data_IF_306414370481
#
_entry.id   IF_306414370481
#
_cell.length_a   1.000
_cell.length_b   1.000
_cell.length_c   1.000
_cell.angle_alpha   90.00
_cell.angle_beta   90.00
_cell.angle_gamma   90.00
#
_symmetry.space_group_name_H-M   'P 1'
#
loop_
_entity.id
_entity.type
_entity.pdbx_description
1 polymer ?
#
# COMPACT_ATOMS: atom_id res chain seq x y z
N UNK A 1 26.40 -13.46 -6.16
CA UNK A 1 25.66 -13.67 -5.12
C UNK A 1 24.67 -12.57 -6.03
N UNK A 2 23.56 -14.09 -5.89
CA UNK A 2 22.41 -13.44 -6.57
C UNK A 2 21.68 -12.62 -4.94
N UNK A 3 21.96 -11.27 -5.74
CA UNK A 3 21.14 -9.96 -4.24
C UNK A 3 19.31 -10.18 -3.81
N UNK A 4 19.00 -9.92 -2.72
CA UNK A 4 18.06 -10.11 -2.13
C UNK A 4 16.85 -9.53 -3.40
N UNK A 5 15.87 -10.22 -4.14
CA UNK A 5 14.89 -9.49 -4.91
C UNK A 5 13.69 -8.93 -3.77
N UNK A 6 13.02 -7.97 -3.96
CA UNK A 6 12.08 -7.45 -3.92
C UNK A 6 10.84 -7.28 -4.89
N UNK A 7 10.04 -8.57 -5.32
CA UNK A 7 8.60 -8.32 -5.97
C UNK A 7 7.74 -7.52 -5.22
N UNK A 8 7.78 -6.49 -5.02
CA UNK A 8 7.01 -5.66 -4.15
C UNK A 8 5.52 -5.01 -5.25
N UNK A 9 5.32 -5.21 -6.29
CA UNK A 9 5.03 -4.78 -7.38
C UNK A 9 3.53 -5.64 -7.35
N UNK A 10 4.13 -6.80 -7.95
CA UNK A 10 3.48 -8.20 -7.95
C UNK A 10 3.04 -8.44 -6.84
N UNK A 11 3.36 -8.55 -5.49
CA UNK A 11 2.63 -8.88 -4.21
C UNK A 11 1.67 -7.80 -4.30
N UNK A 12 2.19 -6.15 -4.00
CA UNK A 12 0.82 -5.35 -4.00
C UNK A 12 -0.26 -5.76 -5.30
N UNK A 13 -0.23 -6.23 -6.10
CA UNK A 13 -1.33 -6.64 -6.79
C UNK A 13 -1.78 -7.71 -6.50
N UNK A 14 -1.31 -8.60 -6.29
CA UNK A 14 -1.92 -10.20 -5.90
C UNK A 14 -2.56 -9.66 -4.49
N UNK A 15 -2.08 -9.23 -3.37
CA UNK A 15 -3.18 -9.22 -2.01
C UNK A 15 -3.71 -7.88 -2.25
N UNK A 16 -3.74 -6.78 -3.29
CA UNK A 16 -5.27 -5.96 -3.60
C UNK A 16 -6.63 -6.70 -4.15
N UNK A 17 -6.17 -7.40 -5.14
CA UNK A 17 -7.11 -8.34 -6.00
C UNK A 17 -7.55 -9.52 -4.83
N UNK A 18 -6.69 -10.31 -4.44
CA UNK A 18 -7.41 -11.10 -2.88
C UNK A 18 -7.84 -10.38 -1.87
N UNK A 19 -7.78 -8.96 -1.53
CA UNK A 19 -8.46 -8.10 -0.34
C UNK A 19 -10.01 -8.24 -1.37
N UNK A 20 -9.73 -7.17 -2.51
CA UNK A 20 -10.73 -7.27 -2.95
C UNK A 20 -12.09 -8.38 -3.52
N UNK A 21 -11.46 -9.28 -3.48
CA UNK A 21 -12.84 -10.47 -3.51
C UNK A 21 -13.14 -10.65 -2.15
N UNK A 22 -12.30 -10.76 -1.14
CA UNK A 22 -12.74 -10.92 0.41
C UNK A 22 -13.29 -9.83 0.97
N UNK A 23 -13.75 -8.45 0.33
CA UNK A 23 -14.21 -7.04 0.84
C UNK A 23 -15.65 -7.52 1.16
N UNK A 24 -15.97 -6.52 2.55
CA UNK A 24 -16.95 -7.17 3.08
C UNK A 24 -17.66 -5.89 3.52
N UNK A 25 -19.71 -5.57 3.22
CA UNK A 25 -19.80 -4.50 3.99
C UNK A 25 -19.75 -4.30 5.33
N UNK A 26 -19.63 -2.92 5.78
CA UNK A 26 -19.73 -2.18 7.31
C UNK A 26 -18.55 -3.02 7.94
N UNK A 27 -17.52 -3.45 7.36
CA UNK A 27 -15.98 -3.71 8.06
C UNK A 27 -14.84 -2.85 7.62
N UNK A 28 -14.35 -2.52 7.84
CA UNK A 28 -13.13 -1.42 7.89
C UNK A 28 -12.19 -2.86 6.78
N UNK A 29 -12.13 -2.82 5.59
CA UNK A 29 -11.27 -3.09 4.18
C UNK A 29 -10.20 -2.18 3.62
N UNK A 30 -9.27 -2.91 4.01
CA UNK A 30 -8.09 -2.27 4.04
C UNK A 30 -6.45 -3.32 3.56
N UNK A 31 -5.22 -2.75 2.37
CA UNK A 31 -4.64 -3.50 2.21
C UNK A 31 -3.48 -2.95 2.81
N UNK A 32 -2.49 -3.62 4.11
CA UNK A 32 -1.24 -3.06 4.38
C UNK A 32 -0.40 -3.26 4.31
N UNK A 33 0.41 -3.04 3.67
CA UNK A 33 1.81 -3.52 3.21
C UNK A 33 3.16 -2.48 3.72
N UNK A 34 3.98 -3.13 3.96
CA UNK A 34 5.72 -3.02 4.62
C UNK A 34 6.42 -3.35 4.14
N UNK A 35 6.94 -2.55 3.26
CA UNK A 35 9.00 -2.73 3.05
C UNK A 35 9.48 -2.09 3.54
N UNK A 36 11.28 -2.44 3.18
CA UNK A 36 12.30 -1.89 3.56
C UNK A 36 12.94 -1.22 2.04
N UNK A 37 12.50 -1.57 1.37
CA UNK A 37 13.02 -1.38 -0.19
C UNK A 37 12.37 -1.19 -1.48
N UNK A 38 12.88 -0.56 -2.48
CA UNK A 38 12.28 -0.50 -3.88
C UNK A 38 11.85 -1.97 -4.34
N UNK A 39 11.00 -2.17 -5.37
CA UNK A 39 10.95 -2.90 -6.64
C UNK A 39 12.26 -3.19 -7.02
N UNK A 40 12.93 -4.86 -7.29
CA UNK A 40 13.76 -4.79 -7.74
C UNK A 40 13.96 -5.72 -8.56
N UNK A 41 12.44 -6.64 -8.49
CA UNK A 41 12.28 -7.82 -9.30
C UNK A 41 12.46 -7.67 -11.05
N UNK A 42 12.78 -7.92 -11.82
CA UNK A 42 13.15 -7.74 -13.10
C UNK A 42 12.00 -8.96 -13.67
N UNK A 43 11.52 -9.68 -13.41
CA UNK A 43 10.63 -10.87 -13.79
C UNK A 43 9.04 -10.18 -13.67
N UNK A 44 9.34 -8.73 -12.70
CA UNK A 44 7.72 -8.15 -12.23
C UNK A 44 7.02 -7.07 -13.08
N UNK A 45 6.08 -6.96 -12.72
CA UNK A 45 5.49 -5.81 -13.57
C UNK A 45 6.08 -4.78 -12.78
N UNK A 46 5.98 -3.61 -13.89
CA UNK A 46 6.10 -2.24 -13.58
C UNK A 46 5.11 -1.50 -13.12
N UNK A 47 5.75 -0.24 -12.53
CA UNK A 47 4.82 0.82 -11.70
C UNK A 47 3.97 1.19 -12.60
N UNK A 48 3.83 1.71 -13.55
CA UNK A 48 2.87 2.34 -14.42
C UNK A 48 1.65 0.72 -14.78
N UNK A 49 1.89 -0.20 -14.95
CA UNK A 49 1.51 -1.28 -14.89
C UNK A 49 0.36 -1.35 -14.23
N UNK A 50 1.23 -1.64 -12.44
CA UNK A 50 0.56 -1.72 -11.27
C UNK A 50 -0.19 -0.39 -11.12
N UNK A 51 -0.11 0.63 -11.56
CA UNK A 51 -0.83 2.11 -11.06
C UNK A 51 -2.18 1.89 -12.01
N UNK A 52 -1.86 1.37 -13.22
CA UNK A 52 -3.37 0.95 -14.63
C UNK A 52 -4.10 -0.17 -14.09
N UNK A 53 -3.84 -1.09 -13.44
CA UNK A 53 -4.45 -2.65 -12.68
C UNK A 53 -5.26 -2.08 -11.25
N UNK A 54 -4.42 -1.14 -10.96
CA UNK A 54 -5.12 -0.66 -9.60
C UNK A 54 -6.07 -0.13 -10.14
N UNK A 55 -5.77 1.01 -10.59
CA UNK A 55 -7.05 2.07 -11.79
C UNK A 55 -8.33 1.52 -11.73
N UNK A 56 -7.77 0.46 -12.33
CA UNK A 56 -9.25 -0.54 -13.23
C UNK A 56 -9.91 -1.56 -12.36
N UNK A 57 -9.26 -1.63 -11.03
CA UNK A 57 -9.99 -2.88 -9.47
C UNK A 57 -10.64 -1.57 -8.72
N UNK A 58 -10.39 -0.48 -9.27
CA UNK A 58 -11.23 0.51 -7.76
C UNK A 58 -12.92 0.17 -8.09
N UNK A 59 -13.48 0.75 -7.05
CA UNK A 59 -15.27 0.08 -6.89
C UNK A 59 -15.05 1.67 -5.75
N UNK A 60 -15.79 3.00 -6.53
CA UNK A 60 -16.24 3.35 -5.35
C UNK A 60 -17.21 3.27 -4.53
N UNK A 61 -18.04 2.38 -4.09
CA UNK A 61 -19.00 1.54 -3.75
C UNK A 61 -18.70 1.04 -2.29
N UNK A 62 -17.25 0.33 -2.87
CA UNK A 62 -16.56 -0.33 -2.14
C UNK A 62 -14.94 -0.21 -1.59
N UNK A 63 -14.68 1.35 -1.25
CA UNK A 63 -13.17 1.82 -1.19
C UNK A 63 -12.47 0.52 -0.32
N UNK A 64 -11.13 0.42 -1.00
CA UNK A 64 -10.00 -0.75 -0.34
C UNK A 64 -8.92 0.23 -0.41
N UNK A 65 -8.58 0.88 0.17
CA UNK A 65 -7.07 1.37 0.20
C UNK A 65 -6.25 1.02 0.38
N UNK A 66 -4.65 0.85 0.02
CA UNK A 66 -3.46 0.62 0.04
C UNK A 66 -2.84 1.48 1.18
N UNK A 67 -2.23 1.43 2.50
CA UNK A 67 -1.54 1.88 3.25
C UNK A 67 -0.37 1.43 2.75
N UNK A 68 1.12 2.13 3.03
CA UNK A 68 2.83 1.77 3.13
C UNK A 68 3.27 1.98 4.21
N UNK A 69 3.81 1.63 4.49
CA UNK A 69 4.83 1.71 5.94
C UNK A 69 6.37 1.54 5.23
N UNK A 70 6.86 2.26 4.38
CA UNK A 70 8.39 2.18 4.65
C UNK A 70 8.96 2.46 5.07
N UNK A 71 10.28 1.89 5.35
CA UNK A 71 11.29 1.46 6.26
C UNK A 71 12.43 1.88 5.77
N UNK A 72 13.65 2.79 6.64
CA UNK A 72 14.70 3.04 5.99
C UNK A 72 14.88 4.15 4.92
N UNK A 73 15.81 3.72 4.38
CA UNK A 73 15.94 4.81 2.93
C UNK A 73 15.96 4.40 1.81
N UNK A 74 15.75 3.26 1.86
CA UNK A 74 16.02 1.72 0.30
C UNK A 74 14.81 2.25 -0.13
N UNK A 75 13.62 2.87 0.20
CA UNK A 75 12.17 2.99 -0.12
C UNK A 75 12.39 3.62 -1.15
N UNK A 76 11.66 3.24 -2.38
CA UNK A 76 11.00 4.45 -3.00
C UNK A 76 9.46 5.24 -3.03
N UNK A 77 9.60 6.05 -2.44
CA UNK A 77 8.67 7.03 -2.04
C UNK A 77 7.51 7.44 -2.95
N UNK A 78 8.46 8.15 -4.21
CA UNK A 78 7.42 8.69 -5.05
C UNK A 78 7.14 7.30 -5.64
N UNK A 79 7.52 5.74 -5.90
CA UNK A 79 6.71 4.90 -6.35
C UNK A 79 5.34 3.93 -5.30
N UNK A 80 5.46 4.42 -4.22
CA UNK A 80 4.72 3.93 -2.63
C UNK A 80 3.65 5.04 -2.29
N UNK A 81 4.09 6.21 -2.94
CA UNK A 81 2.84 7.17 -2.82
C UNK A 81 2.24 6.96 -4.40
N UNK A 82 2.23 6.60 -5.42
CA UNK A 82 1.58 6.66 -6.81
C UNK A 82 0.45 5.70 -6.81
N UNK A 83 1.17 4.53 -6.13
CA UNK A 83 0.31 3.15 -5.91
C UNK A 83 -0.47 3.60 -4.82
N UNK A 84 -0.36 3.98 -3.50
CA UNK A 84 -1.58 4.24 -2.50
C UNK A 84 -2.13 5.93 -3.21
N UNK A 85 -2.01 6.72 -3.58
CA UNK A 85 -2.91 7.70 -4.01
C UNK A 85 -3.76 7.06 -5.46
N UNK A 86 -3.69 6.01 -6.12
CA UNK A 86 -4.50 5.14 -6.49
C UNK A 86 -5.95 4.75 -6.29
N UNK A 87 -5.77 4.22 -5.31
CA UNK A 87 -6.80 3.42 -4.41
C UNK A 87 -6.99 4.37 -3.30
N UNK A 88 -6.54 5.64 -3.17
CA UNK A 88 -7.33 6.65 -1.96
C UNK A 88 -6.51 5.73 -0.77
N UNK A 89 -5.55 5.68 -0.26
CA UNK A 89 -4.71 5.63 0.32
C UNK A 89 -3.66 6.56 0.74
N UNK A 90 -2.54 6.00 1.44
CA UNK A 90 -1.24 6.88 2.17
C UNK A 90 -0.12 5.56 2.05
N UNK A 91 1.06 6.68 1.84
CA UNK A 91 2.03 6.07 2.59
C UNK A 91 2.87 6.85 3.60
N UNK A 92 3.38 5.93 4.47
CA UNK A 92 3.99 5.98 5.78
C UNK A 92 5.46 5.97 5.93
N UNK A 93 6.22 6.66 6.13
CA UNK A 93 7.64 6.33 6.41
C UNK A 93 8.13 6.10 7.88
N UNK A 94 9.16 5.41 8.39
CA UNK A 94 9.63 5.42 9.58
C UNK A 94 11.40 4.92 8.89
N UNK A 95 12.40 5.85 9.93
CA UNK A 95 13.96 5.48 9.95
C UNK A 95 14.19 4.13 10.08
N UNK A 96 13.38 3.32 10.89
CA UNK A 96 13.62 2.18 11.09
C UNK A 96 12.87 1.40 11.80
N UNK A 97 12.91 0.38 12.01
CA UNK A 97 12.12 -0.82 12.80
C UNK A 97 11.32 -0.38 14.09
N UNK A 98 12.18 0.50 14.91
CA UNK A 98 11.70 1.06 16.64
C UNK A 98 10.40 2.32 15.91
N UNK A 99 10.58 2.64 15.23
CA UNK A 99 9.14 3.56 14.65
C UNK A 99 8.34 3.11 13.87
N UNK A 100 8.12 1.37 13.17
CA UNK A 100 7.32 0.88 13.08
C UNK A 100 5.70 1.13 13.90
N UNK A 101 6.18 1.01 15.31
CA UNK A 101 4.86 1.20 16.17
C UNK A 101 4.02 2.74 16.13
N UNK A 102 4.76 3.64 16.03
CA UNK A 102 4.38 4.95 15.96
C UNK A 102 3.41 5.06 14.46
N UNK A 103 4.49 4.57 13.77
CA UNK A 103 3.63 4.84 11.95
C UNK A 103 2.48 3.85 11.80
N UNK A 104 2.58 2.50 12.56
CA UNK A 104 1.11 1.94 12.77
C UNK A 104 0.01 2.70 13.11
N UNK A 105 0.51 3.89 14.34
CA UNK A 105 -1.05 4.12 15.18
C UNK A 105 -1.16 5.81 14.29
N UNK A 106 -0.43 6.19 13.09
CA UNK A 106 -0.76 7.39 12.27
C UNK A 106 -1.52 6.67 11.34
N UNK A 107 -1.05 5.71 11.09
CA UNK A 107 -1.38 4.61 9.92
C UNK A 107 -3.50 4.55 10.40
N UNK A 108 -3.66 4.08 11.58
CA UNK A 108 -5.05 3.68 11.97
C UNK A 108 -5.71 5.16 12.35
N UNK A 109 -5.26 6.63 12.63
CA UNK A 109 -5.58 7.66 12.88
C UNK A 109 -6.16 8.11 11.74
N UNK A 110 -5.44 7.83 10.58
CA UNK A 110 -6.03 7.91 9.46
C UNK A 110 -6.83 7.57 8.94
N UNK A 111 -7.09 6.54 9.13
CA UNK A 111 -8.39 5.51 9.17
C UNK A 111 -9.40 5.85 9.43
N UNK A 112 -9.34 6.16 10.33
CA UNK A 112 -10.54 6.77 11.82
C UNK A 112 -11.09 7.81 11.28
N UNK A 113 -9.71 9.08 10.36
CA UNK A 113 -10.41 10.05 9.86
C UNK A 113 -10.74 10.05 9.07
N UNK A 114 -10.57 9.32 8.12
CA UNK A 114 -11.43 9.22 6.58
C UNK A 114 -12.54 8.10 6.75
N UNK A 115 -12.90 7.47 7.62
CA UNK A 115 -14.06 6.98 7.54
C UNK A 115 -15.28 8.04 8.28
N UNK A 116 -14.63 9.07 8.88
CA UNK A 116 -15.73 9.71 9.74
C UNK A 116 -16.44 10.81 8.56
N UNK A 117 -17.36 11.49 8.37
CA UNK A 117 -18.12 12.13 7.80
C UNK A 117 -17.36 13.64 7.90
N UNK A 118 -17.72 14.17 7.27
CA UNK A 118 -17.30 15.76 7.32
C UNK A 118 -18.32 16.74 8.49
N UNK A 119 -17.26 16.71 9.25
CA UNK A 119 -18.26 17.82 10.47
C UNK A 119 -18.85 19.05 9.80
#
# INVERSE_FOLDING_TARGET
MLGAQTGLYDTTLAAYRQARGLWKPGRLNLVLIATDGYDNDPYGIGLGELVDKLDNLQDPARPLPIIFIGIGTDVDVPALEAISDTTGGRTFLTRDGAGIRKVFFEALDFLIKTAAPPR
#
